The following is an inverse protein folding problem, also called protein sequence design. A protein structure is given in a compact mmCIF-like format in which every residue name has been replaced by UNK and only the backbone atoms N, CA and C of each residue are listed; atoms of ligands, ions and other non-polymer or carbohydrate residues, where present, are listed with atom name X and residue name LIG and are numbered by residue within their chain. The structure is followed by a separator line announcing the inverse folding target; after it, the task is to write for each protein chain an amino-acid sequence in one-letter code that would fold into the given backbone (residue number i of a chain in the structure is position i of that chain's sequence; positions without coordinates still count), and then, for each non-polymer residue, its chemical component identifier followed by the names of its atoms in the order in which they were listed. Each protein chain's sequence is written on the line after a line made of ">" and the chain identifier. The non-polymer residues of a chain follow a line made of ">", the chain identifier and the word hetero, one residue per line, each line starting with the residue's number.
data_IF_355581076473
#
_entry.id   IF_355581076473
#
_cell.length_a   1.000
_cell.length_b   1.000
_cell.length_c   1.000
_cell.angle_alpha   90.00
_cell.angle_beta   90.00
_cell.angle_gamma   90.00
#
_symmetry.space_group_name_H-M   'P 1'
#
loop_
_entity.id
_entity.type
_entity.pdbx_description
1 polymer ?
#
# COMPACT_ATOMS: atom_id res chain seq x y z
N UNK A 1 -26.17 -39.72 -15.15
CA UNK A 1 -25.69 -39.61 -16.34
C UNK A 1 -25.14 -38.40 -16.28
N UNK A 2 -24.10 -37.83 -16.39
CA UNK A 2 -23.01 -36.22 -16.01
C UNK A 2 -24.13 -35.16 -16.37
N UNK A 3 -23.92 -34.16 -14.90
CA UNK A 3 -23.96 -33.16 -14.34
C UNK A 3 -22.88 -32.50 -13.72
N UNK A 4 -21.66 -33.62 -14.07
CA UNK A 4 -20.49 -33.15 -13.10
C UNK A 4 -19.57 -31.95 -13.57
N UNK A 5 -20.12 -31.48 -14.93
CA UNK A 5 -18.92 -31.16 -15.39
C UNK A 5 -19.53 -28.99 -15.67
N UNK A 6 -20.27 -28.91 -14.73
CA UNK A 6 -20.56 -27.50 -14.49
C UNK A 6 -20.51 -27.05 -12.96
N UNK A 7 -19.57 -27.23 -12.44
CA UNK A 7 -19.56 -27.51 -10.85
C UNK A 7 -17.74 -26.77 -10.81
N UNK A 8 -17.40 -27.56 -11.83
CA UNK A 8 -15.69 -27.43 -11.61
C UNK A 8 -15.02 -25.96 -12.67
N UNK A 9 -15.85 -25.40 -12.97
CA UNK A 9 -15.08 -24.26 -13.69
C UNK A 9 -15.30 -23.16 -13.29
N UNK A 10 -15.45 -22.57 -12.49
CA UNK A 10 -15.60 -21.08 -11.30
C UNK A 10 -14.23 -20.98 -10.35
N UNK A 11 -14.25 -22.24 -9.63
CA UNK A 11 -12.90 -22.11 -8.97
C UNK A 11 -11.41 -22.05 -9.45
N UNK A 12 -11.20 -22.58 -10.26
CA UNK A 12 -9.98 -22.91 -11.21
C UNK A 12 -9.26 -21.84 -12.25
N UNK A 13 -10.68 -20.98 -12.54
CA UNK A 13 -10.13 -20.03 -13.43
C UNK A 13 -9.83 -18.75 -12.56
N UNK A 14 -10.28 -18.48 -11.35
CA UNK A 14 -9.60 -17.89 -9.88
C UNK A 14 -8.10 -17.94 -9.37
N UNK A 15 -7.39 -19.00 -9.51
CA UNK A 15 -6.60 -19.84 -8.69
C UNK A 15 -5.24 -18.96 -9.82
N UNK A 16 -5.72 -18.32 -11.17
CA UNK A 16 -4.64 -18.54 -12.19
C UNK A 16 -3.71 -17.19 -12.32
N UNK A 17 -3.61 -16.47 -11.66
CA UNK A 17 -3.10 -15.07 -11.18
C UNK A 17 -2.39 -14.40 -10.05
N UNK A 18 -1.72 -15.12 -9.83
CA UNK A 18 -0.69 -15.32 -8.06
C UNK A 18 0.06 -14.73 -8.49
N UNK A 19 0.44 -13.49 -9.17
CA UNK A 19 1.62 -12.38 -9.36
C UNK A 19 2.32 -11.40 -8.24
N UNK A 20 2.10 -12.28 -7.00
CA UNK A 20 2.89 -11.96 -6.15
C UNK A 20 3.87 -12.40 -5.65
N UNK A 21 5.00 -10.98 -6.23
CA UNK A 21 6.40 -10.82 -5.95
C UNK A 21 6.56 -11.20 -4.26
N UNK A 22 7.75 -11.48 -3.81
CA UNK A 22 8.14 -11.08 -2.54
C UNK A 22 8.24 -9.96 -1.70
N UNK A 23 7.82 -10.36 -0.55
CA UNK A 23 8.13 -8.76 -0.08
C UNK A 23 9.12 -8.12 0.29
N UNK A 24 9.40 -6.84 0.25
CA UNK A 24 10.23 -6.18 0.07
C UNK A 24 11.09 -6.48 1.58
N UNK A 25 12.01 -6.59 1.47
CA UNK A 25 13.27 -6.95 2.79
C UNK A 25 13.32 -5.75 3.57
N UNK A 26 13.37 -4.40 3.22
CA UNK A 26 13.53 -3.06 3.13
C UNK A 26 12.26 -2.24 3.85
N UNK A 27 11.56 -3.11 4.20
CA UNK A 27 10.36 -2.21 4.88
C UNK A 27 10.29 -2.07 6.58
N UNK A 28 9.76 -1.20 7.22
CA UNK A 28 9.89 -0.66 8.20
C UNK A 28 11.02 0.49 8.63
N UNK A 29 10.47 1.27 9.36
CA UNK A 29 11.62 2.55 9.99
C UNK A 29 12.36 2.62 10.43
N UNK A 30 13.51 1.25 9.50
CA UNK A 30 14.84 1.55 9.89
C UNK A 30 15.56 2.79 9.93
N UNK A 31 16.26 2.57 11.48
CA UNK A 31 17.05 3.97 11.58
C UNK A 31 16.21 4.92 11.93
N UNK A 32 14.84 5.50 11.80
CA UNK A 32 14.05 6.47 11.98
C UNK A 32 13.02 6.72 11.18
N UNK A 33 13.00 6.37 9.43
CA UNK A 33 13.14 6.85 8.31
C UNK A 33 12.54 5.77 7.40
N UNK A 34 11.56 5.44 6.67
CA UNK A 34 11.15 5.25 5.71
C UNK A 34 12.60 4.89 4.74
N UNK A 35 12.69 3.36 4.42
CA UNK A 35 14.02 2.97 3.28
C UNK A 35 12.98 4.18 1.89
N UNK A 36 14.61 4.62 1.04
CA UNK A 36 13.63 5.47 -0.17
C UNK A 36 13.23 4.19 -1.37
N UNK A 37 12.77 4.69 -2.73
CA UNK A 37 12.45 4.11 -3.66
C UNK A 37 13.71 3.70 -4.61
N UNK A 38 13.24 2.72 -4.83
CA UNK A 38 14.84 2.26 -5.57
C UNK A 38 14.51 2.93 -6.67
N UNK A 39 13.75 3.30 -7.31
CA UNK A 39 13.08 4.12 -8.79
C UNK A 39 11.97 4.40 -8.83
N UNK A 40 11.62 5.08 -9.87
CA UNK A 40 10.26 5.66 -10.09
C UNK A 40 9.50 4.64 -10.65
N UNK A 41 9.83 3.66 -11.30
CA UNK A 41 9.17 3.01 -12.00
C UNK A 41 7.92 2.00 -11.50
N UNK A 42 7.78 1.69 -10.03
CA UNK A 42 7.35 0.93 -9.76
C UNK A 42 7.09 1.64 -7.93
N UNK A 43 7.88 2.40 -7.39
CA UNK A 43 7.66 2.97 -5.94
C UNK A 43 7.35 4.55 -6.68
N UNK A 44 6.81 4.81 -5.49
CA UNK A 44 6.71 5.93 -5.55
C UNK A 44 6.26 6.39 -3.31
N UNK A 45 7.21 7.78 -3.07
CA UNK A 45 7.29 8.25 -1.74
C UNK A 45 7.24 9.42 -1.62
N UNK A 46 6.74 9.94 -0.76
CA UNK A 46 6.20 11.13 -0.40
C UNK A 46 6.59 11.63 1.39
N UNK A 47 6.36 13.28 1.68
CA UNK A 47 7.15 13.38 2.73
C UNK A 47 5.48 14.54 3.22
N UNK A 48 4.84 14.10 3.88
CA UNK A 48 3.94 15.41 4.29
C UNK A 48 3.89 16.08 5.59
N UNK A 49 3.92 17.16 5.44
CA UNK A 49 3.48 18.06 6.38
C UNK A 49 2.26 18.31 7.07
N UNK A 50 1.80 17.42 8.56
CA UNK A 50 0.77 17.98 8.86
C UNK A 50 0.34 18.51 10.22
N UNK A 51 -0.73 18.84 10.60
CA UNK A 51 -0.69 18.93 12.01
C UNK A 51 -0.34 18.35 13.20
N UNK A 52 -0.73 17.02 13.02
CA UNK A 52 -0.32 16.34 13.92
C UNK A 52 0.03 14.82 13.06
N UNK A 53 0.86 14.09 13.29
CA UNK A 53 1.22 12.90 12.91
C UNK A 53 0.70 11.65 13.32
N UNK A 54 0.39 11.75 14.24
CA UNK A 54 -0.07 10.69 14.74
C UNK A 54 -1.66 10.58 14.54
N UNK A 55 -1.90 11.90 14.30
CA UNK A 55 -3.44 12.12 14.70
C UNK A 55 -3.71 11.60 12.80
N UNK A 56 -3.06 12.11 11.81
CA UNK A 56 -2.90 11.55 10.12
C UNK A 56 -2.73 10.27 10.46
N UNK A 57 -2.11 9.78 10.94
CA UNK A 57 -1.52 8.42 11.02
C UNK A 57 -3.01 7.46 11.45
N UNK A 58 -3.49 7.68 12.20
CA UNK A 58 -4.91 6.85 12.40
C UNK A 58 -5.70 7.24 11.60
N UNK A 59 -5.95 8.47 11.25
CA UNK A 59 -7.12 8.61 10.00
C UNK A 59 -6.83 7.97 9.06
N UNK A 60 -5.33 7.92 8.41
CA UNK A 60 -4.80 7.05 7.47
C UNK A 60 -5.13 5.47 7.98
N UNK A 61 -4.81 5.09 9.02
CA UNK A 61 -5.58 3.48 9.02
C UNK A 61 -6.82 3.25 8.88
N UNK A 62 -8.01 3.74 9.09
CA UNK A 62 -9.75 4.01 8.86
C UNK A 62 -9.71 4.12 7.21
N UNK A 63 -9.52 5.01 7.11
CA UNK A 63 -9.21 4.70 5.13
C UNK A 63 -8.79 3.30 4.50
N UNK A 64 -7.54 2.96 5.27
CA UNK A 64 -6.78 1.97 4.21
C UNK A 64 -7.71 1.02 5.27
N UNK A 65 -7.98 0.37 6.15
CA UNK A 65 -9.03 -0.38 6.42
C UNK A 65 -10.30 -0.73 5.62
N UNK A 66 -11.17 0.17 5.40
CA UNK A 66 -12.28 0.43 4.44
C UNK A 66 -12.07 0.39 3.56
N UNK A 67 -10.79 0.30 2.67
CA UNK A 67 -10.51 0.30 1.42
C UNK A 67 -10.53 -0.85 0.50
N UNK A 68 -11.63 -1.21 -0.68
CA UNK A 68 -11.62 -2.30 -1.04
C UNK A 68 -10.19 -3.12 -1.73
N UNK A 69 -9.87 -4.50 -1.29
CA UNK A 69 -8.63 -5.58 -1.80
C UNK A 69 -7.06 -4.93 -0.78
N UNK A 70 -7.25 -4.17 0.37
CA UNK A 70 -6.24 -3.85 1.26
C UNK A 70 -6.27 -4.50 2.40
N UNK A 71 -5.23 -4.72 3.04
CA UNK A 71 -5.18 -5.31 4.42
C UNK A 71 -3.64 -5.04 5.37
N UNK A 72 -4.01 -4.45 6.15
CA UNK A 72 -3.28 -3.99 7.40
C UNK A 72 -2.53 -5.21 7.76
N UNK A 73 -1.11 -5.13 7.71
CA UNK A 73 -0.09 -6.49 8.04
C UNK A 73 0.51 -5.83 9.05
N UNK A 74 0.83 -4.10 9.23
CA UNK A 74 1.44 -4.35 10.80
C UNK A 74 1.13 -3.06 11.20
N UNK A 75 0.60 -2.79 12.62
CA UNK A 75 0.52 -1.68 13.14
C UNK A 75 1.09 -1.16 14.60
N UNK A 76 1.66 -0.23 14.33
CA UNK A 76 2.25 0.26 15.68
C UNK A 76 1.56 2.09 15.91
N UNK A 77 2.30 2.92 17.16
CA UNK A 77 2.05 3.87 17.61
C UNK A 77 2.21 5.04 16.61
N UNK A 78 3.47 4.69 15.60
CA UNK A 78 3.67 5.56 14.48
C UNK A 78 4.62 5.03 13.52
N UNK A 79 4.30 4.05 13.33
CA UNK A 79 4.06 3.08 11.87
C UNK A 79 2.93 2.33 11.43
N UNK A 80 2.41 1.78 10.09
CA UNK A 80 1.42 1.12 9.28
C UNK A 80 2.28 0.71 7.78
N UNK A 81 2.23 -0.71 8.17
CA UNK A 81 2.27 -1.69 6.76
C UNK A 81 0.55 -1.84 6.31
N UNK A 82 0.47 -1.81 5.10
CA UNK A 82 -0.53 -2.14 4.15
C UNK A 82 -0.36 -2.73 3.29
N UNK A 83 -1.08 -3.74 2.85
CA UNK A 83 -1.06 -4.30 1.27
C UNK A 83 -2.47 -4.00 0.35
N UNK A 84 -2.13 -3.72 -1.06
CA UNK A 84 -3.20 -3.05 -1.77
C UNK A 84 -2.93 -4.39 -3.32
N UNK A 85 -4.29 -5.04 -3.11
CA UNK A 85 -4.18 -6.10 -4.46
C UNK A 85 -5.53 -5.30 -5.70
N UNK A 86 -4.57 -5.74 -6.90
CA UNK A 86 -5.39 -5.06 -8.06
C UNK A 86 -6.18 -6.22 -8.31
N UNK A 87 -7.16 -5.57 -8.76
CA UNK A 87 -8.75 -6.35 -9.20
C UNK A 87 -8.63 -7.15 -10.04
N UNK A 88 -7.36 -7.47 -10.86
CA UNK A 88 -7.40 -7.95 -12.61
C UNK A 88 -6.11 -8.77 -12.15
N UNK A 89 -4.90 -8.71 -12.08
CA UNK A 89 -4.26 -8.93 -12.07
C UNK A 89 -2.93 -9.82 -10.99
N UNK A 90 -3.90 -9.41 -10.00
CA UNK A 90 -3.44 -9.76 -8.35
C UNK A 90 -2.21 -9.47 -8.15
N UNK A 91 -1.61 -8.14 -8.73
CA UNK A 91 -0.47 -7.67 -8.39
C UNK A 91 -0.36 -6.70 -7.15
N UNK A 92 0.82 -7.04 -6.07
CA UNK A 92 0.69 -6.42 -4.80
C UNK A 92 1.54 -5.20 -4.48
N UNK A 93 0.87 -4.58 -4.25
CA UNK A 93 1.98 -3.50 -3.72
C UNK A 93 1.83 -3.61 -2.06
N UNK A 94 3.03 -2.71 -1.38
CA UNK A 94 3.30 -2.42 0.18
C UNK A 94 3.12 -0.90 0.18
N UNK A 95 2.73 -0.53 1.18
CA UNK A 95 2.49 1.13 1.88
C UNK A 95 2.90 1.04 3.00
N UNK A 96 3.69 1.57 3.38
CA UNK A 96 3.99 2.40 4.78
C UNK A 96 4.18 4.04 5.00
N UNK A 97 3.24 3.69 6.30
CA UNK A 97 3.09 5.19 6.84
C UNK A 97 3.51 5.31 7.59
N UNK A 98 4.88 6.63 8.42
CA UNK A 98 5.20 6.82 9.66
C UNK A 98 5.44 8.08 9.68
N UNK A 99 5.19 8.04 11.31
CA UNK A 99 5.11 9.19 12.03
C UNK A 99 6.52 9.74 12.39
N UNK A 100 7.49 10.52 11.27
CA UNK A 100 8.54 10.11 12.13
C UNK A 100 8.84 11.65 12.58
N UNK A 101 8.24 12.61 12.91
CA UNK A 101 8.10 13.39 14.15
C UNK A 101 6.40 13.82 14.15
N UNK A 102 6.13 14.77 14.91
CA UNK A 102 5.10 15.54 15.22
C UNK A 102 4.53 16.00 14.26
N UNK A 103 4.75 16.62 12.97
CA UNK A 103 4.32 17.18 12.29
C UNK A 103 4.76 15.82 10.73
N UNK A 104 5.77 15.17 11.03
CA UNK A 104 6.21 14.87 9.34
C UNK A 104 5.51 13.47 9.10
N UNK A 105 5.04 12.99 8.47
CA UNK A 105 4.39 11.92 7.94
C UNK A 105 5.20 11.05 6.75
N UNK A 106 6.03 10.68 6.94
CA UNK A 106 6.52 9.73 5.85
C UNK A 106 5.49 8.31 5.26
N UNK A 107 5.56 8.71 3.35
CA UNK A 107 4.79 7.68 2.94
C UNK A 107 5.67 7.07 1.83
N UNK A 108 5.28 5.83 2.00
CA UNK A 108 5.85 4.51 0.72
C UNK A 108 4.74 3.92 0.12
N UNK A 109 4.90 3.51 -1.26
CA UNK A 109 4.14 2.79 -1.84
C UNK A 109 4.76 2.47 -2.96
N UNK A 110 5.19 0.86 -2.90
CA UNK A 110 6.15 0.16 -3.69
C UNK A 110 5.42 -1.64 -3.94
N UNK A 111 5.66 -1.47 -5.38
CA UNK A 111 5.26 -3.12 -6.23
C UNK A 111 6.48 -4.03 -5.51
N UNK A 112 5.40 -5.49 -5.25
CA UNK A 112 6.31 -6.53 -5.21
C UNK A 112 6.87 -6.88 -6.56
N UNK A 113 6.72 -6.95 -7.27
CA UNK A 113 6.74 -7.17 -8.66
C UNK A 113 5.82 -6.43 -9.73
N UNK A 114 6.93 -6.23 -10.80
CA UNK A 114 6.28 -5.76 -12.11
C UNK A 114 7.98 -4.48 -12.84
N UNK A 115 8.02 -4.44 -13.81
CA UNK A 115 8.53 -3.69 -14.40
C UNK A 115 8.31 -1.88 -13.87
N UNK A 116 6.91 -1.87 -14.26
CA UNK A 116 6.19 -0.76 -14.29
C UNK A 116 4.62 -0.78 -13.23
N UNK A 117 4.27 0.28 -12.59
CA UNK A 117 2.85 0.21 -11.87
C UNK A 117 2.35 0.95 -12.93
N UNK A 118 2.82 2.06 -13.61
CA UNK A 118 2.03 2.89 -14.66
C UNK A 118 1.88 3.96 -13.68
N UNK A 119 2.41 4.56 -12.71
CA UNK A 119 2.18 5.57 -11.66
C UNK A 119 1.11 5.34 -10.64
N UNK A 120 0.32 3.87 -10.23
CA UNK A 120 -0.76 3.74 -9.30
C UNK A 120 -0.21 4.07 -8.19
N UNK A 121 1.18 3.53 -7.84
CA UNK A 121 1.85 3.92 -6.32
C UNK A 121 1.75 5.37 -6.16
N UNK A 122 1.99 6.11 -7.22
CA UNK A 122 2.09 7.61 -6.72
C UNK A 122 0.58 8.35 -6.86
N UNK A 123 -0.26 7.63 -7.50
CA UNK A 123 -1.93 7.96 -7.81
C UNK A 123 -2.23 7.55 -6.23
N UNK A 124 -1.89 6.39 -5.90
CA UNK A 124 -2.33 5.72 -4.48
C UNK A 124 -1.78 7.03 -3.30
N UNK A 125 -0.89 7.66 -3.29
CA UNK A 125 -0.43 8.45 -1.99
C UNK A 125 -1.23 10.00 -2.15
N UNK A 126 -1.18 10.06 -3.74
CA UNK A 126 -2.28 11.75 -4.05
C UNK A 126 -3.35 11.57 -3.50
N UNK A 127 -4.47 9.92 -3.87
CA UNK A 127 -5.50 9.84 -3.10
C UNK A 127 -5.30 9.70 -1.65
N UNK A 128 -4.61 9.02 -0.70
CA UNK A 128 -4.41 9.18 0.48
C UNK A 128 -4.51 10.32 1.34
N UNK A 129 -3.34 11.32 0.36
CA UNK A 129 -3.25 12.87 0.83
C UNK A 129 -4.24 13.45 0.87
N UNK A 130 -5.25 13.64 0.01
CA UNK A 130 -6.18 13.70 0.31
C UNK A 130 -7.57 13.80 1.30
N UNK A 131 -7.46 12.77 1.98
CA UNK A 131 -8.34 12.13 3.07
C UNK A 131 -7.52 12.88 4.12
N UNK A 132 -6.44 13.81 4.49
CA UNK A 132 -6.12 14.02 5.59
C UNK A 132 -5.49 15.71 5.11
N UNK A 133 -5.70 16.56 6.44
CA UNK A 133 -5.16 17.90 6.28
C UNK A 133 -3.58 17.76 6.05
N UNK A 134 -3.24 17.64 4.75
CA UNK A 134 -1.45 18.60 4.43
C UNK A 134 -1.59 19.71 4.85
N UNK A 135 -0.15 20.40 5.16
CA UNK A 135 -0.45 21.64 5.72
C UNK A 135 0.50 22.08 3.81
N UNK A 136 0.13 22.82 3.35
CA UNK A 136 0.83 23.83 1.88
C UNK A 136 1.77 24.02 2.61
N UNK A 137 3.12 24.06 1.67
CA UNK A 137 4.55 24.54 1.91
C UNK A 137 4.44 25.78 0.93
#
# INVERSE_FOLDING_TARGET
>A
MSSILVQITIPFVLALFHFVGPVPSDLGADGGNLSPCPGPEHCASNLWQVADSSSALKQLAEVIETTPRTEIVDQSSNYLHATYSSRIFGFVDDVELHARDEVTLEARSISRLGESDLGVNALRLESLAETIETLDT
#
